data_IF_427140757172
#
_entry.id   IF_427140757172
#
_cell.length_a   1.000
_cell.length_b   1.000
_cell.length_c   1.000
_cell.angle_alpha   90.00
_cell.angle_beta   90.00
_cell.angle_gamma   90.00
#
_symmetry.space_group_name_H-M   'P 1'
#
loop_
_entity.id
_entity.type
_entity.pdbx_description
1 polymer ?
#
# COMPACT_ATOMS: atom_id res chain seq x y z
N UNK A 1 -0.49 29.31 -6.95
CA UNK A 1 -1.28 28.69 -7.78
C UNK A 1 -0.60 27.19 -6.71
N UNK A 2 -0.97 26.72 -5.59
CA UNK A 2 -0.61 25.48 -5.17
C UNK A 2 -0.44 24.22 -6.44
N UNK A 3 0.25 23.78 -6.83
CA UNK A 3 0.02 22.41 -7.51
C UNK A 3 -0.74 21.58 -6.71
N UNK A 4 -1.87 20.98 -6.99
CA UNK A 4 -2.35 19.62 -6.21
C UNK A 4 -1.39 18.34 -6.55
N UNK A 5 -1.36 17.88 -5.69
CA UNK A 5 -0.68 16.48 -5.72
C UNK A 5 -1.34 15.98 -6.79
N UNK A 6 -0.42 15.36 -7.35
CA UNK A 6 -0.74 14.49 -8.95
C UNK A 6 -1.53 13.18 -8.35
N UNK A 7 -1.13 12.52 -6.88
CA UNK A 7 -2.07 11.32 -6.32
C UNK A 7 -3.59 11.57 -6.36
N UNK A 8 -4.12 12.88 -5.85
CA UNK A 8 -5.61 13.04 -5.07
C UNK A 8 -6.23 13.17 -6.81
N UNK A 9 -5.52 13.78 -8.24
CA UNK A 9 -5.85 13.39 -9.22
C UNK A 9 -6.27 12.54 -9.96
N UNK A 10 -4.91 11.59 -9.88
CA UNK A 10 -5.39 10.02 -9.98
C UNK A 10 -6.19 9.24 -8.99
N UNK A 11 -6.29 9.28 -7.81
CA UNK A 11 -7.46 8.78 -6.96
C UNK A 11 -8.78 8.69 -8.01
N UNK A 12 -9.39 10.04 -8.16
CA UNK A 12 -10.56 10.90 -8.89
C UNK A 12 -10.56 9.78 -10.57
N UNK A 13 -9.39 9.13 -11.01
CA UNK A 13 -9.70 8.53 -12.12
C UNK A 13 -9.73 6.76 -12.04
N UNK A 14 -9.73 6.27 -10.45
CA UNK A 14 -9.93 4.98 -10.07
C UNK A 14 -11.71 4.67 -10.17
N UNK A 15 -11.58 3.19 -10.39
CA UNK A 15 -12.82 3.28 -9.61
C UNK A 15 -12.77 2.79 -7.98
N UNK A 16 -14.06 2.22 -7.62
CA UNK A 16 -13.79 1.81 -5.82
C UNK A 16 -13.42 0.82 -6.05
N UNK A 17 -13.49 -0.15 -6.80
CA UNK A 17 -13.10 -1.42 -6.90
C UNK A 17 -11.49 -1.60 -7.01
N UNK A 18 -10.76 -0.43 -8.37
CA UNK A 18 -9.29 -0.74 -7.72
C UNK A 18 -8.70 0.32 -6.85
N UNK A 19 -8.95 1.00 -6.22
CA UNK A 19 -8.93 1.72 -4.71
C UNK A 19 -9.12 0.93 -3.98
N UNK A 20 -10.31 -0.07 -3.83
CA UNK A 20 -9.79 -1.25 -3.00
C UNK A 20 -8.72 -2.09 -2.74
N UNK A 21 -8.59 -2.73 -4.20
CA UNK A 21 -7.19 -3.16 -4.59
C UNK A 21 -5.92 -2.68 -4.47
N UNK A 22 -5.67 -1.63 -4.34
CA UNK A 22 -4.55 -0.86 -4.22
C UNK A 22 -4.37 -0.69 -2.94
N UNK A 23 -5.68 -0.44 -2.10
CA UNK A 23 -5.50 -0.47 -0.64
C UNK A 23 -5.58 -1.73 -0.09
N UNK A 24 -5.88 -2.92 -0.18
CA UNK A 24 -5.47 -4.11 0.03
C UNK A 24 -4.20 -4.44 -0.20
N UNK A 25 -3.44 -3.86 -0.93
CA UNK A 25 -2.02 -3.97 -1.27
C UNK A 25 -1.46 -3.10 -0.41
N UNK A 26 -1.61 -1.68 0.21
CA UNK A 26 -0.68 -1.04 1.31
C UNK A 26 -0.84 -1.73 2.35
N UNK A 27 -2.14 -1.99 2.88
CA UNK A 27 -2.71 -3.13 4.18
C UNK A 27 -1.90 -4.09 4.34
N UNK A 28 -1.90 -4.88 3.50
CA UNK A 28 -0.89 -6.20 3.34
C UNK A 28 0.63 -6.09 3.49
N UNK A 29 1.53 -5.02 2.86
CA UNK A 29 2.52 -4.44 3.16
C UNK A 29 2.62 -4.25 4.51
N UNK A 30 1.85 -3.01 5.14
CA UNK A 30 2.42 -2.48 6.69
C UNK A 30 1.96 -3.90 7.32
N UNK A 31 0.66 -4.49 6.84
CA UNK A 31 0.38 -5.69 8.34
C UNK A 31 1.96 -6.75 7.84
N UNK A 32 2.66 -6.79 6.79
CA UNK A 32 3.77 -7.50 6.77
C UNK A 32 5.21 -7.39 7.75
N UNK A 33 4.80 -5.85 7.85
CA UNK A 33 5.99 -4.90 7.79
C UNK A 33 7.25 -5.09 6.75
N UNK A 34 6.55 -5.05 5.77
CA UNK A 34 7.11 -4.78 4.64
C UNK A 34 7.52 -3.19 3.98
N UNK A 35 6.73 -2.33 4.36
CA UNK A 35 6.67 -0.86 3.91
C UNK A 35 8.19 -0.30 3.84
N UNK A 36 9.23 -0.60 4.26
CA UNK A 36 10.50 0.16 4.07
C UNK A 36 10.94 -0.65 3.04
N UNK A 37 11.33 -1.90 2.58
CA UNK A 37 11.57 -2.63 1.43
C UNK A 37 10.73 -2.19 0.80
N UNK A 38 9.37 -1.96 0.48
CA UNK A 38 8.42 -1.90 -0.66
C UNK A 38 8.73 -0.25 -0.96
N UNK A 39 9.11 0.76 -0.35
CA UNK A 39 9.47 2.24 -0.46
C UNK A 39 10.29 2.31 -1.30
N UNK A 40 11.84 1.38 -0.56
CA UNK A 40 12.95 1.68 -1.55
C UNK A 40 12.68 0.74 -2.75
N UNK A 41 12.36 -0.29 -2.85
CA UNK A 41 11.95 -0.78 -4.07
C UNK A 41 11.44 0.25 -4.83
N UNK A 42 9.92 0.90 -4.58
CA UNK A 42 8.98 1.46 -5.65
C UNK A 42 9.91 2.59 -6.35
N UNK A 43 10.42 3.14 -5.04
CA UNK A 43 11.63 4.80 -5.85
C UNK A 43 12.17 4.27 -6.60
N UNK A 44 12.89 2.92 -6.57
CA UNK A 44 14.12 2.35 -7.26
C UNK A 44 13.50 2.31 -8.86
N UNK A 45 12.11 2.17 -8.66
CA UNK A 45 11.50 1.82 -10.11
C UNK A 45 10.51 2.96 -10.61
N UNK A 46 10.28 4.61 -9.95
CA UNK A 46 9.89 5.10 -10.29
C UNK A 46 10.54 5.78 -11.57
N UNK A 47 12.15 6.09 -11.50
CA UNK A 47 12.21 6.68 -12.95
C UNK A 47 12.37 6.09 -14.06
N UNK A 48 11.62 4.66 -14.04
CA UNK A 48 11.90 4.03 -15.40
C UNK A 48 10.50 3.84 -16.07
N UNK A 49 10.52 4.70 -17.40
CA UNK A 49 9.36 4.57 -18.02
C UNK A 49 8.60 3.39 -18.47
N UNK A 50 9.05 2.56 -18.48
CA UNK A 50 9.02 1.27 -18.62
C UNK A 50 8.82 -0.06 -18.62
N UNK A 51 9.21 -0.25 -17.19
CA UNK A 51 9.09 -1.76 -16.29
C UNK A 51 7.56 -2.12 -15.64
N UNK A 52 6.79 -1.52 -16.48
CA UNK A 52 5.19 -2.47 -15.88
C UNK A 52 5.54 -3.72 -15.89
N UNK A 53 5.57 -4.46 -16.73
CA UNK A 53 5.72 -5.73 -17.18
C UNK A 53 6.90 -6.31 -15.86
N UNK A 54 7.80 -6.18 -16.51
CA UNK A 54 9.08 -7.32 -15.55
C UNK A 54 8.58 -7.26 -14.28
N UNK A 55 8.36 -5.73 -13.57
CA UNK A 55 8.12 -5.52 -11.83
C UNK A 55 6.74 -6.49 -11.71
N UNK A 56 6.01 -6.64 -12.88
CA UNK A 56 4.68 -7.33 -11.67
C UNK A 56 5.13 -8.97 -12.03
N UNK A 57 6.20 -9.66 -13.22
CA UNK A 57 6.54 -10.52 -12.76
C UNK A 57 7.23 -11.31 -11.92
N UNK A 58 8.18 -10.36 -11.50
CA UNK A 58 9.06 -10.30 -10.27
C UNK A 58 7.82 -10.27 -9.17
N UNK A 59 6.72 -9.81 -8.98
CA UNK A 59 6.42 -9.62 -7.55
C UNK A 59 4.90 -10.69 -7.88
N UNK A 60 4.61 -11.53 -8.92
CA UNK A 60 3.60 -12.41 -9.14
C UNK A 60 3.58 -13.41 -8.46
N UNK A 61 5.19 -13.76 -7.54
CA UNK A 61 4.50 -15.01 -6.12
C UNK A 61 4.20 -14.95 -4.98
N UNK A 62 4.29 -13.34 -5.22
CA UNK A 62 4.14 -12.40 -3.43
C UNK A 62 2.46 -12.34 -4.10
N UNK A 63 2.17 -11.67 -5.07
CA UNK A 63 1.06 -10.72 -5.37
C UNK A 63 -0.40 -12.06 -5.01
N UNK A 64 0.27 -13.15 -5.75
CA UNK A 64 -1.02 -14.23 -5.76
C UNK A 64 -1.18 -14.67 -4.50
N UNK A 65 -0.53 -14.68 -3.38
CA UNK A 65 -0.91 -14.99 -1.66
C UNK A 65 -1.67 -13.61 -1.72
N UNK A 66 -1.91 -12.99 -2.01
CA UNK A 66 -2.79 -11.99 -1.58
C UNK A 66 -4.31 -11.80 -2.18
N UNK A 67 -3.80 -12.18 -3.83
CA UNK A 67 -4.83 -11.31 -4.21
C UNK A 67 -5.77 -12.74 -5.56
N UNK A 68 -6.61 -13.06 -5.72
CA UNK A 68 -7.10 -13.85 -6.64
C UNK A 68 -6.64 -13.55 -8.05
N UNK A 69 -6.35 -14.34 -9.14
CA UNK A 69 -6.16 -14.35 -10.38
C UNK A 69 -6.94 -12.92 -10.99
N UNK A 70 -8.38 -12.80 -11.06
CA UNK A 70 -9.16 -11.85 -11.53
C UNK A 70 -8.57 -10.41 -10.81
N UNK A 71 -8.59 -10.18 -9.82
CA UNK A 71 -8.05 -9.25 -9.08
C UNK A 71 -6.54 -8.60 -9.16
N UNK A 72 -5.77 -9.64 -9.72
CA UNK A 72 -4.65 -9.77 -10.25
C UNK A 72 -4.63 -8.81 -11.21
N UNK A 73 -4.84 -9.53 -12.46
CA UNK A 73 -5.39 -8.98 -13.48
C UNK A 73 -5.38 -7.39 -13.54
N UNK A 74 -6.33 -7.18 -12.73
CA UNK A 74 -7.26 -6.02 -13.00
C UNK A 74 -5.94 -4.75 -11.98
N UNK A 75 -5.59 -4.71 -10.74
CA UNK A 75 -4.46 -4.16 -10.37
C UNK A 75 -3.60 -4.05 -11.20
N UNK A 76 -2.82 -5.43 -11.49
CA UNK A 76 -2.17 -4.77 -12.71
C UNK A 76 -2.32 -3.75 -13.99
N UNK A 77 -3.27 -3.56 -14.22
CA UNK A 77 -4.04 -2.54 -15.17
C UNK A 77 -3.77 -1.83 -14.46
N UNK A 78 -3.80 -1.15 -13.44
CA UNK A 78 -4.37 0.11 -12.72
C UNK A 78 -2.52 0.15 -12.12
N UNK A 79 -1.36 -0.79 -12.25
CA UNK A 79 -0.16 -0.23 -11.79
C UNK A 79 0.94 0.05 -13.17
N UNK A 80 -0.09 -0.31 -14.21
CA UNK A 80 0.75 0.45 -15.56
C UNK A 80 0.60 1.54 -15.76
N UNK A 81 -0.30 2.61 -14.87
CA UNK A 81 -0.20 4.06 -15.22
C UNK A 81 0.45 4.41 -14.61
N UNK A 82 1.37 5.86 -15.19
CA UNK A 82 2.29 6.20 -15.01
C UNK A 82 2.56 6.97 -13.28
N UNK A 83 0.92 7.08 -12.92
CA UNK A 83 0.96 7.58 -11.57
C UNK A 83 0.86 6.72 -10.34
N UNK A 84 0.57 5.40 -10.66
CA UNK A 84 -0.12 4.67 -10.01
C UNK A 84 1.43 4.60 -8.54
N UNK A 85 2.42 4.40 -9.09
CA UNK A 85 3.49 4.19 -7.84
C UNK A 85 3.67 5.28 -7.48
N UNK A 86 3.13 6.84 -7.39
CA UNK A 86 3.12 7.75 -6.38
C UNK A 86 2.07 7.58 -5.28
N UNK A 87 1.25 7.55 -6.25
CA UNK A 87 -0.54 7.00 -5.50
C UNK A 87 -0.05 5.43 -4.58
N UNK A 88 0.38 4.62 -4.95
CA UNK A 88 0.63 3.47 -4.04
C UNK A 88 2.01 3.65 -3.01
N UNK A 89 2.85 4.84 -3.04
CA UNK A 89 3.80 5.14 -2.17
C UNK A 89 3.46 5.77 -1.15
N UNK A 90 2.25 7.01 -1.54
CA UNK A 90 1.71 8.13 -0.85
C UNK A 90 0.70 6.98 0.20
N UNK A 91 -0.17 5.74 -0.15
CA UNK A 91 -0.85 5.21 0.56
C UNK A 91 -0.55 3.89 0.88
N UNK A 92 0.87 3.38 0.78
CA UNK A 92 2.05 2.96 2.17
C UNK A 92 2.26 3.72 3.49
N UNK A 93 2.63 5.24 2.87
CA UNK A 93 2.83 5.67 4.26
C UNK A 93 1.62 5.98 5.07
N UNK A 94 0.31 6.37 4.45
CA UNK A 94 -0.52 6.34 5.36
C UNK A 94 -0.98 5.36 5.95
N UNK A 95 -0.68 4.33 5.22
CA UNK A 95 -1.56 3.16 6.25
C UNK A 95 -0.75 2.75 7.15
N UNK A 96 0.58 2.93 7.13
CA UNK A 96 2.09 2.92 7.83
C UNK A 96 1.40 3.54 9.45
N UNK A 97 1.38 4.62 8.83
CA UNK A 97 1.34 5.56 10.12
C UNK A 97 -0.40 5.54 11.16
N UNK A 98 -1.15 4.67 10.17
CA UNK A 98 -2.46 4.12 10.75
C UNK A 98 -2.45 3.16 11.40
N UNK A 99 -1.52 1.98 11.03
CA UNK A 99 -0.96 0.70 11.56
C UNK A 99 -0.06 0.85 13.24
N UNK A 100 0.85 2.02 13.01
CA UNK A 100 1.82 2.11 14.23
C UNK A 100 0.70 2.72 15.25
N UNK A 101 0.24 3.88 14.67
CA UNK A 101 -1.18 4.24 15.83
C UNK A 101 -1.92 3.28 16.17
N UNK A 102 -2.72 2.87 16.13
CA UNK A 102 -3.26 1.43 16.39
C UNK A 102 -2.50 0.28 16.71
N UNK A 103 -1.31 0.29 16.74
CA UNK A 103 -0.23 -0.98 17.26
C UNK A 103 -0.39 -0.17 19.05
N UNK A 104 0.10 1.00 18.71
CA UNK A 104 0.35 1.56 19.58
C UNK A 104 -0.90 1.88 21.11
N UNK A 105 -2.38 2.21 20.33
CA UNK A 105 -3.13 2.07 21.36
C UNK A 105 -3.22 0.61 21.99
N UNK A 106 -3.15 -0.30 20.83
CA UNK A 106 -3.66 -1.78 21.68
C UNK A 106 -2.54 -1.88 22.56
N UNK A 107 -1.29 -1.51 22.75
CA UNK A 107 -0.32 -1.82 23.30
C UNK A 107 -0.42 -1.12 24.70
N UNK A 108 -0.99 0.30 25.05
CA UNK A 108 -1.60 0.82 25.77
C UNK A 108 -2.38 0.16 26.76
N UNK A 109 -3.66 -0.36 26.01
CA UNK A 109 -5.00 -0.70 26.30
C UNK A 109 -4.64 -1.77 26.94
N UNK A 110 -3.92 -2.78 26.51
CA UNK A 110 -3.45 -4.08 26.95
C UNK A 110 -2.68 -3.95 28.61
N UNK A 111 -1.69 -2.71 28.80
CA UNK A 111 -0.86 -2.82 29.51
C UNK A 111 -1.69 -2.29 30.70
N UNK A 112 -2.68 -0.98 30.55
CA UNK A 112 -3.79 -0.71 31.37
C UNK A 112 -4.37 -1.80 31.89
N UNK A 113 -5.37 -2.53 30.75
CA UNK A 113 -6.12 -3.74 31.61
C UNK A 113 -5.20 -4.94 32.63
N UNK A 114 -3.96 -5.09 32.04
CA UNK A 114 -3.01 -5.39 33.15
C UNK A 114 -3.09 -5.17 34.63
N UNK A 115 -2.43 -3.90 34.79
CA UNK A 115 -2.26 -3.31 35.93
C UNK A 115 -3.73 -3.16 36.97
N UNK A 116 -4.92 -2.85 35.84
CA UNK A 116 -6.05 -3.12 36.83
C UNK A 116 -6.59 -4.63 37.55
N UNK A 117 -6.09 -5.30 36.67
CA UNK A 117 -6.02 -7.07 36.95
C UNK A 117 -5.03 -7.21 38.17
N UNK A 118 -3.61 -7.08 38.54
CA UNK A 118 -3.18 -6.88 39.57
C UNK A 118 -3.13 -6.05 40.68
N UNK A 119 -4.58 -5.22 40.24
CA UNK A 119 -4.47 -4.31 41.81
C UNK A 119 -5.99 -4.61 42.71
#
# INVERSE_FOLDING_TARGET
MADEPNSTVFEDELTDREKALISKLADWTVKKRMTTPAIFFLESVRPLNYVGSQVMVFFAPIVNVVFNMPEWDELRVVLERRESIAYVLDLIEEKEAEFLTDESIRKQEAKARKKEAEK
#
